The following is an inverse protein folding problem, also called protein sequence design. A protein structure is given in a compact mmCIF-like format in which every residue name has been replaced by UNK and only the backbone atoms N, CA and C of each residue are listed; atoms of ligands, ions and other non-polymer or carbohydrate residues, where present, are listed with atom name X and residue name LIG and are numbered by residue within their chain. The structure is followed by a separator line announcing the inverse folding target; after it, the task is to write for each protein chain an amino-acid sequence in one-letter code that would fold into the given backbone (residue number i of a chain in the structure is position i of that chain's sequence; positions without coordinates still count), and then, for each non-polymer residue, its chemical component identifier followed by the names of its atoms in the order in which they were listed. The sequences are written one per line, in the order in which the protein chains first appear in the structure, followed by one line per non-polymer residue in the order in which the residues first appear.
data_IF_789562116363
#
_entry.id   IF_789562116363
#
_cell.length_a   1.000
_cell.length_b   1.000
_cell.length_c   1.000
_cell.angle_alpha   90.00
_cell.angle_beta   90.00
_cell.angle_gamma   90.00
#
_symmetry.space_group_name_H-M   'P 1'
#
loop_
_entity.id
_entity.type
_entity.pdbx_description
1 polymer ?
#
# COMPACT_ATOMS: atom_id res chain seq x y z
N UNK A 1 -2.08 16.83 0.03
CA UNK A 1 -1.26 16.73 -1.02
C UNK A 1 -2.53 16.93 -2.14
N UNK A 2 -2.92 17.34 -3.13
CA UNK A 2 -3.50 17.17 -3.92
C UNK A 2 -2.86 16.56 -5.68
N UNK A 3 -3.73 15.33 -5.80
CA UNK A 3 -3.40 14.73 -6.73
C UNK A 3 -3.23 15.13 -8.42
N UNK A 4 -3.95 16.89 -8.54
CA UNK A 4 -4.20 17.08 -9.50
C UNK A 4 -2.13 17.10 -10.16
N UNK A 5 -1.83 17.32 -11.39
CA UNK A 5 -1.13 17.59 -12.20
C UNK A 5 0.60 16.49 -11.71
N UNK A 6 0.03 15.46 -10.95
CA UNK A 6 0.90 14.67 -10.38
C UNK A 6 1.39 12.88 -10.68
N UNK A 7 2.26 12.86 -10.84
CA UNK A 7 3.12 11.05 -11.44
C UNK A 7 2.19 10.32 -10.28
N UNK A 8 2.15 9.42 -10.31
CA UNK A 8 1.54 8.01 -9.15
C UNK A 8 1.80 6.71 -10.21
N UNK A 9 2.41 5.78 -9.19
CA UNK A 9 2.71 4.75 -9.31
C UNK A 9 1.42 3.98 -8.61
N UNK A 10 0.99 2.56 -9.12
CA UNK A 10 0.30 1.92 -8.65
C UNK A 10 0.67 0.51 -8.90
N UNK A 11 1.19 -0.70 -8.06
CA UNK A 11 1.33 -1.66 -7.56
C UNK A 11 0.15 -2.99 -8.41
N UNK A 12 0.06 -3.90 -8.98
CA UNK A 12 -1.37 -4.47 -9.03
C UNK A 12 -2.22 -3.81 -9.31
N UNK A 13 -2.09 -3.23 -10.43
CA UNK A 13 -2.94 -1.81 -10.98
C UNK A 13 -4.05 -2.40 -11.96
N UNK A 14 -4.36 -3.44 -11.81
CA UNK A 14 -5.29 -4.28 -13.02
C UNK A 14 -7.10 -5.19 -12.64
N UNK A 15 -7.11 -4.96 -11.35
CA UNK A 15 -8.16 -5.22 -10.94
C UNK A 15 -8.23 -4.31 -9.18
N UNK A 16 -9.77 -4.62 -9.07
CA UNK A 16 -9.67 -4.28 -7.35
C UNK A 16 -8.97 -3.17 -6.96
N UNK A 17 -8.88 -3.22 -5.88
CA UNK A 17 -8.44 -1.63 -5.21
C UNK A 17 -7.22 -0.82 -6.05
N UNK A 18 -6.62 -1.84 -6.43
CA UNK A 18 -5.38 -1.09 -7.61
C UNK A 18 -5.82 -0.41 -8.81
N UNK A 19 -7.20 -1.62 -9.44
CA UNK A 19 -7.50 -0.53 -10.35
C UNK A 19 -8.50 0.75 -10.13
N UNK A 20 -8.92 0.52 -9.09
CA UNK A 20 -9.68 1.48 -8.18
C UNK A 20 -8.89 3.24 -8.09
N UNK A 21 -7.86 2.79 -7.60
CA UNK A 21 -6.84 3.99 -7.29
C UNK A 21 -6.43 4.48 -8.45
N UNK A 22 -6.03 3.57 -9.55
CA UNK A 22 -5.70 4.59 -10.77
C UNK A 22 -5.98 5.14 -11.48
N UNK A 23 -8.09 4.92 -11.30
CA UNK A 23 -9.09 5.60 -11.59
C UNK A 23 -8.78 6.82 -10.94
N UNK A 24 -9.03 6.59 -9.63
CA UNK A 24 -8.93 7.98 -8.77
C UNK A 24 -8.22 8.83 -9.07
N UNK A 25 -7.21 8.73 -8.86
CA UNK A 25 -5.84 9.27 -9.26
C UNK A 25 -6.61 10.39 -10.73
N UNK A 26 -6.95 9.66 -11.97
CA UNK A 26 -7.37 9.95 -12.74
C UNK A 26 -7.88 10.86 -12.73
N UNK A 27 -9.56 10.48 -12.29
CA UNK A 27 -10.35 11.13 -11.97
C UNK A 27 -9.98 12.78 -10.86
N UNK A 28 -9.29 12.72 -10.16
CA UNK A 28 -8.55 13.75 -9.18
C UNK A 28 -7.82 14.44 -10.24
N UNK A 29 -7.11 14.14 -11.51
CA UNK A 29 -6.40 15.08 -12.37
C UNK A 29 -4.76 14.62 -12.36
N UNK A 30 -4.39 13.11 -11.99
CA UNK A 30 -3.62 12.76 -12.10
C UNK A 30 -3.06 13.29 -13.65
N UNK A 31 -1.63 13.78 -13.61
CA UNK A 31 -0.52 13.97 -15.38
C UNK A 31 -0.50 12.46 -15.61
N UNK A 32 0.26 11.95 -14.72
CA UNK A 32 0.29 9.95 -15.28
C UNK A 32 0.08 9.41 -14.05
N UNK A 33 -0.57 8.15 -14.75
CA UNK A 33 -0.72 7.10 -13.76
C UNK A 33 0.47 5.93 -14.34
N UNK A 34 1.23 5.43 -13.46
CA UNK A 34 1.92 4.29 -14.04
C UNK A 34 1.27 2.98 -13.78
N UNK A 35 0.80 2.21 -14.06
CA UNK A 35 -0.05 0.68 -13.58
C UNK A 35 0.64 -0.45 -14.05
N UNK A 36 1.50 -0.81 -12.74
CA UNK A 36 2.23 -1.75 -12.70
C UNK A 36 1.56 -3.16 -12.31
N UNK A 37 1.69 -3.97 -13.06
CA UNK A 37 1.20 -5.38 -13.80
C UNK A 37 1.62 -6.11 -14.01
N UNK A 38 1.27 -7.70 -13.28
CA UNK A 38 2.27 -9.06 -14.28
C UNK A 38 1.88 -9.08 -15.38
N UNK A 39 -0.09 -8.67 -15.46
CA UNK A 39 -0.33 -8.92 -17.09
C UNK A 39 -0.31 -8.06 -18.19
N UNK A 40 0.03 -7.87 -19.15
CA UNK A 40 0.18 -6.78 -20.12
C UNK A 40 -1.25 -6.23 -19.70
N UNK A 41 -1.06 -5.10 -19.71
CA UNK A 41 -2.28 -4.18 -19.68
C UNK A 41 -2.34 -2.97 -21.35
N UNK A 42 -3.73 -2.59 -21.31
CA UNK A 42 -4.07 -1.87 -22.54
C UNK A 42 -4.85 -0.95 -21.40
N UNK A 43 -4.86 0.62 -21.78
CA UNK A 43 -5.96 1.45 -20.79
C UNK A 43 -6.39 2.69 -22.32
N UNK A 44 -7.61 2.85 -22.08
CA UNK A 44 -7.85 4.22 -23.22
C UNK A 44 -7.90 5.49 -22.43
N UNK A 45 -6.96 5.44 -21.69
CA UNK A 45 -6.63 7.15 -21.21
C UNK A 45 -5.08 6.82 -21.20
N UNK A 46 -4.96 8.02 -22.29
CA UNK A 46 -3.43 7.88 -22.69
C UNK A 46 -1.92 8.57 -21.58
N UNK A 47 -2.93 9.11 -20.79
CA UNK A 47 -1.91 9.45 -19.31
C UNK A 47 -1.82 8.29 -18.59
N UNK A 48 -2.33 6.75 -18.54
CA UNK A 48 -1.76 5.64 -18.19
C UNK A 48 -0.55 5.03 -19.08
N UNK A 49 0.53 4.52 -18.45
CA UNK A 49 1.84 4.01 -18.53
C UNK A 49 1.83 3.00 -18.13
N UNK A 50 1.50 1.61 -18.51
CA UNK A 50 1.30 0.32 -18.08
C UNK A 50 2.88 -0.11 -17.78
N UNK A 51 3.13 -0.76 -17.03
CA UNK A 51 4.80 -1.20 -16.20
C UNK A 51 4.28 -2.77 -16.50
N UNK A 52 5.12 -3.23 -16.79
CA UNK A 52 5.77 -4.99 -16.84
C UNK A 52 5.96 -5.22 -14.97
N UNK A 53 5.39 -5.49 -14.25
CA UNK A 53 5.82 -5.34 -12.73
C UNK A 53 5.33 -6.60 -11.96
N UNK A 54 5.87 -7.13 -12.03
CA UNK A 54 5.81 -8.58 -10.53
C UNK A 54 6.82 -8.14 -9.52
N UNK A 55 6.06 -7.58 -8.38
CA UNK A 55 6.75 -6.93 -6.90
C UNK A 55 7.78 -8.38 -6.65
N UNK A 56 7.82 -9.58 -6.97
CA UNK A 56 8.82 -10.78 -6.31
C UNK A 56 9.63 -10.39 -7.30
N UNK A 57 10.05 -9.83 -8.44
CA UNK A 57 10.73 -10.23 -9.57
C UNK A 57 12.13 -8.64 -9.59
N UNK A 58 13.07 -8.93 -9.05
CA UNK A 58 13.92 -7.65 -9.10
C UNK A 58 14.24 -7.36 -10.24
N UNK A 59 14.38 -7.99 -11.47
CA UNK A 59 14.76 -7.70 -12.85
C UNK A 59 13.33 -6.71 -13.00
N UNK A 60 12.64 -6.73 -12.86
CA UNK A 60 11.33 -5.90 -13.53
C UNK A 60 10.93 -5.01 -13.03
N UNK A 61 11.53 -5.13 -11.27
CA UNK A 61 11.03 -3.92 -10.44
C UNK A 61 12.31 -2.93 -10.55
N UNK A 62 13.60 -3.38 -11.42
CA UNK A 62 14.98 -2.24 -11.67
C UNK A 62 14.12 -1.95 -13.07
N UNK A 63 13.81 -2.85 -13.39
CA UNK A 63 13.50 -2.23 -15.23
C UNK A 63 11.99 -1.12 -15.33
N UNK A 64 11.08 -1.46 -14.35
CA UNK A 64 10.47 -0.46 -14.23
C UNK A 64 10.67 1.05 -13.35
N UNK A 65 11.54 1.03 -12.58
CA UNK A 65 12.28 1.87 -11.71
C UNK A 65 13.21 2.66 -12.95
N UNK A 66 14.03 1.96 -14.10
CA UNK A 66 14.54 2.66 -15.01
C UNK A 66 14.16 3.63 -16.14
N UNK A 67 12.34 3.28 -15.71
CA UNK A 67 10.88 3.73 -17.08
C UNK A 67 10.56 5.08 -16.54
N UNK A 68 10.54 5.14 -14.94
CA UNK A 68 9.89 6.31 -14.43
C UNK A 68 10.94 7.55 -14.29
N UNK A 69 11.02 8.38 -14.36
CA UNK A 69 12.00 9.53 -14.41
C UNK A 69 11.66 10.47 -12.81
N UNK A 70 10.19 10.49 -12.74
CA UNK A 70 9.45 11.11 -11.74
C UNK A 70 8.42 10.75 -11.08
N UNK A 71 8.14 10.86 -9.46
CA UNK A 71 7.51 10.00 -8.82
C UNK A 71 6.61 10.97 -7.84
N UNK A 72 5.85 11.36 -7.85
CA UNK A 72 5.07 12.11 -6.51
C UNK A 72 4.61 10.93 -5.94
N UNK A 73 4.19 10.05 -5.96
CA UNK A 73 2.98 9.11 -5.38
C UNK A 73 3.52 7.54 -5.28
N UNK A 74 3.72 7.10 -4.71
CA UNK A 74 3.98 5.43 -4.98
C UNK A 74 3.13 5.34 -4.28
N UNK A 75 2.06 4.23 -4.62
CA UNK A 75 1.05 3.07 -3.84
C UNK A 75 1.68 1.69 -4.07
N UNK A 76 1.78 0.89 -3.24
CA UNK A 76 2.27 -0.29 -2.96
C UNK A 76 0.83 -1.12 -2.84
N UNK A 77 0.05 -1.08 -3.67
CA UNK A 77 -1.44 -2.44 -3.70
C UNK A 77 -1.46 -3.85 -3.67
N UNK A 78 -0.16 -4.14 -4.67
CA UNK A 78 0.67 -5.67 -5.40
C UNK A 78 0.18 -6.30 -3.52
N UNK A 79 -0.75 -7.49 -3.89
CA UNK A 79 -0.78 -8.47 -2.44
C UNK A 79 -1.29 -9.43 -2.74
N UNK A 80 -1.32 -10.65 -2.24
CA UNK A 80 -2.01 -11.82 -1.61
C UNK A 80 -2.53 -12.33 -0.90
N UNK A 81 -3.78 -12.97 -0.57
CA UNK A 81 -4.44 -13.67 0.22
C UNK A 81 -4.68 -14.95 0.23
N UNK A 82 -4.15 -16.06 0.39
CA UNK A 82 -4.13 -17.51 0.35
C UNK A 82 -5.03 -18.01 1.50
N UNK A 83 -5.81 -19.09 1.84
CA UNK A 83 -5.98 -20.06 2.72
C UNK A 83 -5.04 -20.60 3.39
N UNK A 84 -5.03 -20.66 4.53
CA UNK A 84 -3.58 -21.50 4.93
C UNK A 84 -4.08 -21.57 6.22
N UNK A 85 -3.12 -22.42 6.96
CA UNK A 85 -3.71 -23.06 8.65
C UNK A 85 -2.30 -22.82 9.70
N UNK A 86 -1.01 -22.35 8.69
CA UNK A 86 0.45 -22.18 9.00
C UNK A 86 1.15 -23.87 8.88
N UNK A 87 0.23 -25.11 8.30
CA UNK A 87 1.38 -26.19 7.96
C UNK A 87 2.24 -25.84 6.70
N UNK A 88 1.94 -25.58 5.96
CA UNK A 88 2.58 -25.22 4.65
C UNK A 88 3.30 -23.99 4.44
N UNK A 89 4.72 -24.35 4.66
CA UNK A 89 5.65 -23.31 4.51
C UNK A 89 5.61 -22.47 3.70
N UNK A 90 5.26 -22.68 2.43
CA UNK A 90 5.09 -22.33 1.22
C UNK A 90 4.35 -21.51 0.95
N UNK A 91 3.11 -21.70 1.40
CA UNK A 91 2.32 -20.36 1.24
C UNK A 91 2.54 -18.91 2.26
N UNK A 92 3.32 -19.30 3.39
CA UNK A 92 4.09 -18.97 3.99
C UNK A 92 4.86 -17.75 3.65
N UNK A 93 6.05 -18.71 3.21
CA UNK A 93 6.77 -17.79 2.26
C UNK A 93 6.27 -16.96 0.90
N UNK A 94 5.11 -17.05 0.43
CA UNK A 94 4.77 -16.65 -0.50
C UNK A 94 3.92 -15.10 -0.16
N UNK A 95 3.19 -15.27 1.33
CA UNK A 95 2.91 -13.96 1.55
C UNK A 95 3.90 -12.92 1.83
N UNK A 96 4.89 -13.29 2.54
CA UNK A 96 6.03 -12.90 2.89
C UNK A 96 6.98 -12.06 1.28
N UNK A 97 6.85 -12.88 0.60
CA UNK A 97 7.25 -12.75 -0.89
C UNK A 97 6.47 -11.36 -1.65
N UNK A 98 5.17 -11.87 -1.09
CA UNK A 98 4.68 -10.53 -2.14
C UNK A 98 4.30 -9.65 -1.03
N UNK A 99 3.67 -9.68 0.32
CA UNK A 99 3.18 -8.62 0.66
C UNK A 99 4.22 -7.74 1.68
N UNK A 100 5.78 -8.70 1.76
CA UNK A 100 6.40 -7.78 2.81
C UNK A 100 7.67 -7.38 1.84
N UNK A 101 8.14 -8.05 1.19
CA UNK A 101 9.51 -8.01 0.90
C UNK A 101 9.31 -7.25 -0.63
N UNK A 102 8.41 -7.92 -1.29
CA UNK A 102 8.05 -7.13 -2.76
C UNK A 102 7.64 -5.52 -3.00
N UNK A 103 7.20 -5.05 -1.19
CA UNK A 103 6.64 -3.90 -1.12
C UNK A 103 7.80 -2.65 -0.55
N UNK A 104 8.88 -3.79 -0.24
CA UNK A 104 10.32 -3.48 0.49
C UNK A 104 11.15 -3.17 -1.03
N UNK A 105 10.81 -4.30 -1.54
CA UNK A 105 11.90 -4.12 -3.27
C UNK A 105 11.53 -3.00 -3.74
N UNK A 106 10.18 -2.81 -4.10
CA UNK A 106 9.74 -1.93 -4.97
C UNK A 106 9.60 0.09 -4.02
N UNK A 107 9.62 -0.04 -2.83
CA UNK A 107 9.62 0.83 -2.18
C UNK A 107 11.07 1.84 -2.65
N UNK A 108 12.12 0.90 -2.24
CA UNK A 108 13.76 0.74 -2.73
C UNK A 108 14.16 1.04 -3.86
N UNK A 109 13.28 0.27 -4.54
CA UNK A 109 13.83 0.75 -6.10
C UNK A 109 13.13 2.48 -6.78
N UNK A 110 12.18 2.85 -6.14
CA UNK A 110 11.63 4.22 -6.46
C UNK A 110 11.86 5.04 -5.44
N UNK A 111 12.70 4.72 -4.55
CA UNK A 111 12.83 5.44 -3.26
C UNK A 111 13.56 7.11 -3.31
N UNK A 112 14.47 7.07 -4.54
CA UNK A 112 15.35 8.00 -5.26
C UNK A 112 14.36 8.93 -5.87
N UNK A 113 13.46 8.24 -6.19
CA UNK A 113 12.47 9.44 -7.25
C UNK A 113 11.72 9.70 -6.74
N UNK A 114 10.61 9.41 -5.43
CA UNK A 114 10.06 9.64 -4.81
C UNK A 114 10.71 10.97 -3.60
N UNK A 115 11.82 10.33 -2.83
CA UNK A 115 12.73 11.55 -2.20
C UNK A 115 12.70 12.70 -3.12
N UNK A 116 13.39 12.93 -4.46
CA UNK A 116 13.52 13.91 -5.35
C UNK A 116 12.25 14.93 -5.69
N UNK A 117 11.10 14.49 -5.54
CA UNK A 117 9.26 14.91 -5.46
C UNK A 117 8.80 15.39 -3.87
N UNK A 118 9.80 15.43 -3.14
CA UNK A 118 9.05 15.40 -1.46
C UNK A 118 8.04 14.47 -1.29
N UNK A 119 7.82 13.45 -2.38
CA UNK A 119 6.57 13.02 -2.27
C UNK A 119 5.94 11.68 -1.68
N UNK A 120 5.17 10.73 -1.75
CA UNK A 120 4.67 10.33 -0.73
C UNK A 120 4.21 8.66 -1.40
N UNK A 121 4.30 7.96 -0.22
CA UNK A 121 4.29 6.67 0.08
C UNK A 121 3.05 6.04 0.27
N UNK A 122 2.08 5.13 -0.44
CA UNK A 122 0.87 4.77 0.37
C UNK A 122 1.31 3.39 0.33
N UNK A 123 1.01 2.45 1.56
CA UNK A 123 1.33 1.40 1.54
C UNK A 123 -0.26 0.25 1.94
N UNK A 124 -0.39 -0.08 0.84
CA UNK A 124 -2.29 -1.21 1.37
C UNK A 124 -1.59 -2.54 2.19
N UNK A 125 -2.36 -2.46 3.20
CA UNK A 125 -2.52 -3.31 4.12
C UNK A 125 -3.80 -4.20 4.43
N UNK A 126 -3.58 -3.89 5.85
CA UNK A 126 -5.06 -4.60 6.31
C UNK A 126 -5.37 -4.56 7.60
N UNK A 127 -6.55 -4.29 8.37
CA UNK A 127 -6.79 -4.39 10.00
C UNK A 127 -6.58 -5.54 10.51
N UNK A 128 -6.28 -6.41 9.31
CA UNK A 128 -5.46 -8.06 9.70
C UNK A 128 -3.79 -7.81 10.31
N UNK A 129 -3.49 -6.12 9.86
CA UNK A 129 -2.08 -6.02 10.16
C UNK A 129 -1.85 -6.24 12.03
N UNK A 130 -3.40 -5.77 12.65
CA UNK A 130 -3.70 -4.96 13.71
C UNK A 130 -4.09 -6.28 14.52
N UNK A 131 -5.34 -7.30 14.33
CA UNK A 131 -5.60 -8.13 14.28
C UNK A 131 -5.43 -9.50 13.81
N UNK A 132 -5.30 -10.50 13.82
CA UNK A 132 -4.94 -11.30 12.92
C UNK A 132 -5.93 -12.10 12.64
N UNK A 133 -6.92 -13.08 11.74
CA UNK A 133 -7.47 -13.88 11.31
C UNK A 133 -7.08 -15.09 11.36
N UNK A 134 -7.20 -15.84 12.07
CA UNK A 134 -6.26 -16.78 12.66
C UNK A 134 -6.70 -18.31 11.66
N UNK A 135 -7.81 -18.60 11.84
CA UNK A 135 -8.68 -19.49 11.66
C UNK A 135 -8.64 -20.01 10.08
N UNK A 136 -8.60 -19.00 9.47
CA UNK A 136 -8.67 -18.71 7.93
C UNK A 136 -7.66 -18.00 6.86
N UNK A 137 -7.16 -17.18 7.22
CA UNK A 137 -6.04 -16.92 6.76
C UNK A 137 -4.27 -16.25 7.68
N UNK A 138 -3.59 -16.92 8.69
CA UNK A 138 -2.93 -16.25 9.44
C UNK A 138 -1.19 -15.70 9.20
N UNK A 139 -1.47 -16.52 7.87
CA UNK A 139 0.15 -15.97 7.18
C UNK A 139 0.46 -15.29 6.27
N UNK A 140 -1.35 -14.60 5.87
CA UNK A 140 -1.81 -13.00 5.39
C UNK A 140 -1.58 -12.24 6.52
N UNK A 141 -1.89 -12.40 7.88
CA UNK A 141 -2.04 -11.44 8.72
C UNK A 141 -1.08 -11.02 9.11
N UNK A 142 0.22 -12.21 9.53
CA UNK A 142 1.73 -11.80 9.86
C UNK A 142 2.39 -11.17 8.54
N UNK A 143 1.74 -11.48 7.28
CA UNK A 143 2.85 -10.55 6.26
C UNK A 143 2.07 -9.16 6.59
N UNK A 144 0.96 -8.72 6.67
CA UNK A 144 0.41 -7.54 7.06
C UNK A 144 1.03 -6.52 8.04
N UNK A 145 1.00 -7.51 9.25
CA UNK A 145 1.55 -7.00 10.28
C UNK A 145 3.06 -6.39 10.46
N UNK A 146 3.98 -7.48 9.52
CA UNK A 146 5.33 -6.64 9.20
C UNK A 146 5.17 -5.80 8.55
N UNK A 147 4.63 -5.77 7.02
CA UNK A 147 4.36 -4.59 6.26
C UNK A 147 3.76 -3.07 7.04
N UNK A 148 3.28 -3.28 8.34
CA UNK A 148 3.01 -2.39 8.82
C UNK A 148 3.67 -2.18 9.53
N UNK A 149 4.15 -2.58 10.51
CA UNK A 149 6.21 -2.44 11.11
C UNK A 149 6.74 -1.59 10.35
N UNK A 150 7.69 -2.29 8.85
CA UNK A 150 8.27 -2.09 7.78
C UNK A 150 7.62 -0.05 7.45
N UNK A 151 6.21 0.37 7.73
CA UNK A 151 5.67 1.46 6.79
C UNK A 151 5.48 2.37 8.31
N UNK A 152 5.71 2.01 9.27
CA UNK A 152 6.61 2.62 10.17
C UNK A 152 7.63 2.99 10.58
N UNK A 153 8.52 2.16 10.12
CA UNK A 153 9.67 2.83 10.09
C UNK A 153 10.31 3.49 8.93
N UNK A 154 9.26 3.70 8.08
CA UNK A 154 9.64 4.04 6.81
C UNK A 154 9.18 5.86 7.17
N UNK A 155 8.23 5.75 7.79
CA UNK A 155 8.14 7.12 8.11
C UNK A 155 8.97 7.78 8.81
N UNK A 156 9.25 7.19 10.10
CA UNK A 156 10.20 7.51 10.81
C UNK A 156 11.72 8.01 10.17
N UNK A 157 12.56 7.20 9.48
CA UNK A 157 13.40 7.02 8.17
C UNK A 157 13.22 8.42 7.37
N UNK A 158 12.51 8.63 6.71
CA UNK A 158 12.44 9.58 5.55
C UNK A 158 11.09 10.75 6.03
N UNK A 159 10.83 11.37 6.97
CA UNK A 159 10.32 12.28 7.58
C UNK A 159 11.29 13.06 7.60
N UNK A 160 12.42 13.23 8.03
CA UNK A 160 13.34 14.56 7.35
C UNK A 160 13.85 14.82 6.31
N UNK A 161 13.49 13.99 5.43
CA UNK A 161 13.82 14.13 3.60
C UNK A 161 12.52 14.91 2.68
N UNK A 162 11.12 14.66 3.49
CA UNK A 162 9.85 15.63 3.23
C UNK A 162 8.92 14.51 2.94
N UNK A 163 9.31 13.36 2.76
CA UNK A 163 8.21 12.33 2.30
C UNK A 163 7.60 11.79 3.28
N UNK A 164 6.56 11.56 2.91
CA UNK A 164 5.27 11.44 3.79
C UNK A 164 4.85 9.81 3.53
N UNK A 165 4.48 8.85 4.73
CA UNK A 165 4.71 7.48 4.40
C UNK A 165 3.15 7.19 4.82
N UNK A 166 1.99 6.46 4.30
CA UNK A 166 0.97 6.10 4.60
C UNK A 166 0.27 4.81 5.34
N UNK A 167 -0.20 4.45 6.23
CA UNK A 167 -0.52 3.11 6.06
C UNK A 167 -1.85 3.20 6.02
N UNK A 168 -2.85 2.29 5.09
CA UNK A 168 -3.45 1.83 4.62
C UNK A 168 -4.44 0.61 5.22
N UNK A 169 -4.96 0.42 6.09
CA UNK A 169 -5.59 -0.58 7.07
C UNK A 169 -7.24 -0.83 6.34
N UNK A 170 -7.79 -1.56 5.32
CA UNK A 170 -9.10 -1.39 4.88
C UNK A 170 -9.44 -2.95 5.47
N UNK A 171 -10.81 -3.26 5.67
CA UNK A 171 -11.31 -3.95 6.01
C UNK A 171 -11.82 -4.97 4.85
N UNK A 172 -12.72 -5.61 5.13
CA UNK A 172 -13.51 -6.80 3.60
C UNK A 172 -13.66 -5.57 2.28
N UNK A 173 -12.85 -5.68 1.34
CA UNK A 173 -13.12 -4.98 0.40
C UNK A 173 -14.10 -6.28 -0.86
N UNK A 174 -15.34 -5.74 -1.70
CA UNK A 174 -15.60 -6.50 -2.77
C UNK A 174 -14.98 -6.41 -4.11
N UNK A 175 -13.50 -7.20 -3.91
CA UNK A 175 -12.77 -7.90 -5.23
C UNK A 175 -12.27 -9.04 -5.10
N UNK A 176 -11.78 -9.65 -5.96
CA UNK A 176 -11.69 -10.72 -6.35
C UNK A 176 -10.91 -11.83 -4.89
N UNK A 177 -10.20 -10.84 -4.37
CA UNK A 177 -9.31 -11.80 -2.94
C UNK A 177 -10.37 -12.37 -2.39
N UNK A 178 -11.59 -11.10 -2.04
CA UNK A 178 -12.63 -11.85 -1.19
C UNK A 178 -14.00 -12.33 -1.23
N UNK A 179 -14.03 -12.82 -2.97
CA UNK A 179 -15.25 -13.10 -3.26
C UNK A 179 -15.49 -14.50 -3.06
N UNK A 180 -14.60 -15.50 -2.81
CA UNK A 180 -15.09 -16.84 -1.74
C UNK A 180 -15.32 -16.51 -0.31
N UNK A 181 -15.46 -15.73 0.16
CA UNK A 181 -15.93 -15.28 1.82
C UNK A 181 -17.29 -14.65 1.40
N UNK A 182 -18.15 -15.43 2.43
CA UNK A 182 -19.59 -14.68 2.96
C UNK A 182 -19.35 -13.81 3.60
N UNK A 183 -18.87 -12.38 3.72
CA UNK A 183 -18.60 -11.62 4.46
C UNK A 183 -19.42 -10.59 4.67
N UNK A 184 -20.82 -9.96 5.14
CA UNK A 184 -21.70 -8.88 4.84
C UNK A 184 -20.77 -7.54 4.62
N UNK A 185 -21.33 -6.59 4.11
CA UNK A 185 -20.97 -5.12 4.22
C UNK A 185 -19.42 -4.65 3.47
N UNK A 186 -19.16 -5.87 2.38
CA UNK A 186 -17.59 -5.48 1.88
C UNK A 186 -18.00 -3.80 1.11
N UNK A 187 -17.15 -3.08 1.50
CA UNK A 187 -17.00 -1.91 0.91
C UNK A 187 -16.38 -1.59 -0.55
N UNK A 188 -16.98 -1.06 -1.30
CA UNK A 188 -16.64 -1.09 -3.15
C UNK A 188 -15.44 -0.42 -2.96
N UNK A 189 -14.11 -0.59 -4.25
CA UNK A 189 -13.09 -0.64 -4.26
C UNK A 189 -12.90 0.65 -4.65
N UNK A 190 -13.77 1.48 -5.38
CA UNK A 190 -13.76 2.79 -5.67
C UNK A 190 -14.37 4.02 -4.36
N UNK A 191 -15.25 3.32 -3.30
CA UNK A 191 -15.54 3.93 -2.21
C UNK A 191 -14.55 3.89 -1.45
N UNK A 192 -13.33 3.00 -0.87
CA UNK A 192 -12.26 2.72 -0.57
C UNK A 192 -10.97 3.47 -1.59
N UNK A 193 -10.93 3.69 -3.03
CA UNK A 193 -9.89 4.34 -3.38
C UNK A 193 -10.41 5.93 -3.38
N UNK A 194 -11.24 7.07 -2.76
CA UNK A 194 -11.75 7.85 -2.77
C UNK A 194 -11.01 8.07 -1.07
N UNK A 195 -11.67 7.30 -0.29
CA UNK A 195 -11.23 7.34 1.19
C UNK A 195 -9.75 7.76 1.64
N UNK A 196 -9.08 6.73 1.00
CA UNK A 196 -7.23 6.50 0.45
C UNK A 196 -7.59 8.07 -0.06
N UNK A 197 -7.54 8.43 -0.39
CA UNK A 197 -7.02 9.86 -1.25
C UNK A 197 -7.36 10.97 -0.31
N UNK A 198 -8.57 11.12 0.05
CA UNK A 198 -9.01 11.99 0.99
C UNK A 198 -8.22 12.24 2.36
N UNK A 199 -8.14 10.92 2.93
CA UNK A 199 -7.40 10.99 3.76
C UNK A 199 -5.65 11.31 3.54
N UNK A 200 -5.01 10.80 2.72
CA UNK A 200 -3.56 11.43 2.42
C UNK A 200 -3.27 12.82 1.90
N UNK A 201 -4.43 13.54 1.67
CA UNK A 201 -5.10 14.64 1.84
C UNK A 201 -4.85 15.35 2.96
N UNK A 202 -5.12 15.01 3.60
CA UNK A 202 -5.43 15.43 5.16
C UNK A 202 -4.38 14.65 5.74
N UNK A 203 -3.45 14.19 5.38
CA UNK A 203 -1.90 13.65 6.00
C UNK A 203 -2.49 12.88 7.02
N UNK A 204 -3.33 11.81 6.92
CA UNK A 204 -3.44 11.20 7.97
C UNK A 204 -2.36 10.05 7.90
N UNK A 205 -1.93 9.32 8.65
CA UNK A 205 -0.85 8.58 8.72
C UNK A 205 -1.32 7.29 8.77
N UNK A 206 -2.46 6.42 9.69
CA UNK A 206 -3.03 5.85 9.15
C UNK A 206 -4.43 5.80 8.71
N UNK A 207 -4.87 5.20 7.94
CA UNK A 207 -5.85 5.24 6.82
C UNK A 207 -6.70 4.15 6.89
N UNK A 208 -8.06 4.37 7.65
CA UNK A 208 -9.26 3.70 7.91
C UNK A 208 -10.21 4.09 6.56
N UNK A 209 -9.87 3.08 5.56
CA UNK A 209 -10.84 3.66 4.81
C UNK A 209 -12.12 3.26 4.11
N UNK A 210 -13.16 2.05 5.25
CA UNK A 210 -14.14 1.97 4.98
C UNK A 210 -15.36 1.37 6.48
N UNK A 211 -16.23 1.68 6.02
CA UNK A 211 -16.87 1.24 7.68
C UNK A 211 -16.75 0.11 8.56
N UNK A 212 -16.00 -0.50 7.84
CA UNK A 212 -15.81 -1.88 8.87
C UNK A 212 -14.48 -1.64 9.51
N UNK A 213 -13.77 -1.34 9.12
CA UNK A 213 -12.29 0.06 9.34
C UNK A 213 -12.25 0.95 10.36
N UNK A 214 -13.11 2.21 10.17
CA UNK A 214 -13.26 3.45 10.25
C UNK A 214 -13.18 3.44 12.34
N UNK A 215 -14.29 2.80 12.92
CA UNK A 215 -14.29 2.53 14.15
C UNK A 215 -13.07 2.67 14.99
N UNK A 216 -12.23 1.63 14.30
CA UNK A 216 -10.89 1.34 14.93
C UNK A 216 -9.53 3.28 14.53
N UNK A 217 -10.15 4.26 14.28
CA UNK A 217 -9.15 4.82 13.92
C UNK A 217 -9.34 5.67 15.01
N UNK A 218 -10.13 6.57 15.69
CA UNK A 218 -9.97 6.91 17.48
C UNK A 218 -9.20 6.04 17.80
N UNK A 219 -9.53 5.15 18.33
CA UNK A 219 -9.05 4.31 19.12
C UNK A 219 -7.20 3.70 18.76
N UNK A 220 -7.08 4.07 17.61
CA UNK A 220 -5.82 3.61 17.16
C UNK A 220 -4.81 4.98 17.51
N UNK A 221 -5.36 6.17 16.97
CA UNK A 221 -4.55 7.53 17.38
C UNK A 221 -4.40 7.95 18.52
N UNK A 222 -5.25 7.26 19.35
CA UNK A 222 -5.37 7.68 21.18
C UNK A 222 -4.66 6.86 21.38
N UNK A 223 -4.20 5.46 20.67
CA UNK A 223 -3.82 4.42 21.58
C UNK A 223 -2.79 4.43 21.80
N UNK A 224 -1.92 3.38 23.15
CA UNK A 224 -0.50 3.19 23.65
C UNK A 224 0.55 2.98 22.78
N UNK A 225 -0.27 2.13 22.05
CA UNK A 225 0.65 1.86 20.71
C UNK A 225 1.24 2.79 19.84
N UNK A 226 0.60 3.70 19.33
CA UNK A 226 0.58 5.18 18.76
C UNK A 226 1.62 6.12 19.47
N UNK A 227 0.84 6.09 20.66
CA UNK A 227 1.98 6.70 21.50
C UNK A 227 3.34 6.74 21.62
N UNK A 228 3.59 5.33 21.69
CA UNK A 228 4.81 4.62 21.81
C UNK A 228 5.85 4.64 20.08
N UNK A 229 4.75 4.35 19.30
CA UNK A 229 6.02 4.89 17.96
C UNK A 229 6.29 6.17 18.23
N UNK A 230 5.23 7.16 18.60
CA UNK A 230 5.77 8.27 18.16
C UNK A 230 6.68 9.00 19.12
N UNK A 231 6.81 8.14 20.24
CA UNK A 231 8.02 8.38 20.86
C UNK A 231 9.33 7.79 20.64
N UNK A 232 9.57 7.04 20.20
CA UNK A 232 10.41 5.56 19.32
C UNK A 232 11.16 6.23 18.06
N UNK A 233 10.26 7.49 17.11
CA UNK A 233 10.69 8.03 16.30
C UNK A 233 11.63 9.24 16.72
N UNK A 234 11.66 9.69 17.63
CA UNK A 234 12.10 10.91 18.17
C UNK A 234 13.88 10.29 18.84
N UNK A 235 13.89 8.79 18.92
CA UNK A 235 15.35 7.96 19.19
C UNK A 235 16.32 8.58 18.31
N UNK A 236 17.36 8.96 18.62
CA UNK A 236 19.13 9.34 17.69
C UNK A 236 19.33 8.16 17.47
N UNK A 237 19.74 7.75 16.21
CA UNK A 237 20.37 6.25 16.43
C UNK A 237 22.03 6.81 16.74
N UNK A 238 22.12 5.08 16.90
CA UNK A 238 23.43 5.11 18.18
C UNK A 238 24.15 5.99 16.65
N UNK A 239 25.82 6.73 16.97
CA UNK A 239 26.36 6.77 16.59
C UNK A 239 27.39 5.27 16.44
N UNK A 240 27.12 4.87 15.20
CA UNK A 240 28.23 3.70 15.19
C UNK A 240 29.95 4.53 14.60
#
# INVERSE_FOLDING_TARGET
MTIKDKTVLVTGANRGIGQALAAEALARGAKRVYAGTRQPLTHPDDRVTPLNLDVTSTAQIQAAAGQVESLDMLINNAGIALYDDLTDPAAFERHLAVNLFGTYAVTQAFLSAVTRSRGTIVNILSVNALAPLPLIIPAYSVSKAAAFSLTQSLRALLAGQGVRVHAVLPGPVDTDMTRGFDIPGKASPESVAQAIFDAVDNGEEEIFPDPASAPMADSWRNGAAKALERQLAHVAPVSS
#
